data_IF_349985498102
#
_entry.id   IF_349985498102
#
_cell.length_a   1.000
_cell.length_b   1.000
_cell.length_c   1.000
_cell.angle_alpha   90.00
_cell.angle_beta   90.00
_cell.angle_gamma   90.00
#
_symmetry.space_group_name_H-M   'P 1'
#
loop_
_entity.id
_entity.type
_entity.pdbx_description
1 polymer ?
#
# COMPACT_ATOMS: atom_id res chain seq x y z
N UNK A 1 -32.85 -0.28 -10.00
CA UNK A 1 -31.45 -0.72 -10.08
C UNK A 1 -30.82 0.30 -9.82
N UNK A 2 -31.06 1.64 -10.23
CA UNK A 2 -29.72 2.90 -9.60
C UNK A 2 -30.11 2.88 -8.58
N UNK A 3 -31.25 3.34 -7.68
CA UNK A 3 -31.27 3.49 -6.35
C UNK A 3 -30.14 2.20 -5.43
N UNK A 4 -30.17 1.16 -5.74
CA UNK A 4 -29.56 0.12 -4.95
C UNK A 4 -27.92 0.74 -5.16
N UNK A 5 -27.67 0.74 -6.41
CA UNK A 5 -26.07 1.57 -6.40
C UNK A 5 -25.36 2.45 -5.75
N UNK A 6 -26.65 3.69 -5.83
CA UNK A 6 -26.63 4.63 -5.23
C UNK A 6 -26.46 4.94 -3.84
N UNK A 7 -27.34 3.93 -3.13
CA UNK A 7 -27.68 3.47 -2.17
C UNK A 7 -26.02 2.58 -1.63
N UNK A 8 -25.46 1.88 -2.40
CA UNK A 8 -24.53 1.08 -1.73
C UNK A 8 -23.15 2.15 -1.86
N UNK A 9 -22.92 3.12 -2.59
CA UNK A 9 -22.20 4.26 -2.58
C UNK A 9 -22.11 5.00 -1.22
N UNK A 10 -23.72 5.49 -1.33
CA UNK A 10 -23.79 6.17 0.38
C UNK A 10 -23.41 5.74 1.48
N UNK A 11 -23.38 3.92 1.36
CA UNK A 11 -22.93 3.32 3.05
C UNK A 11 -21.86 3.30 2.62
N UNK A 12 -21.02 2.85 1.68
CA UNK A 12 -19.05 3.00 1.34
C UNK A 12 -18.95 4.32 2.15
N UNK A 13 -19.60 5.76 1.51
CA UNK A 13 -19.58 6.83 1.60
C UNK A 13 -19.32 7.21 3.48
N UNK A 14 -20.74 7.03 3.77
CA UNK A 14 -20.75 6.61 5.38
C UNK A 14 -19.84 6.48 5.84
N UNK A 15 -19.52 4.91 5.59
CA UNK A 15 -17.92 3.79 6.27
C UNK A 15 -17.08 4.48 6.34
N UNK A 16 -16.77 5.71 4.98
CA UNK A 16 -15.40 6.02 4.86
C UNK A 16 -15.48 7.51 5.76
N UNK A 17 -16.32 8.26 6.35
CA UNK A 17 -16.67 9.14 6.85
C UNK A 17 -16.42 9.10 8.23
N UNK A 18 -16.80 7.85 8.55
CA UNK A 18 -17.24 7.42 9.90
C UNK A 18 -15.51 6.92 10.18
N UNK A 19 -15.05 6.16 9.61
CA UNK A 19 -13.42 5.71 9.42
C UNK A 19 -12.41 6.79 9.41
N UNK A 20 -12.83 8.28 9.31
CA UNK A 20 -11.74 9.09 9.50
C UNK A 20 -12.42 9.75 10.46
N UNK A 21 -13.57 10.19 10.86
CA UNK A 21 -13.81 10.56 12.07
C UNK A 21 -13.97 10.30 13.55
N UNK A 22 -13.97 8.86 13.74
CA UNK A 22 -13.88 8.14 14.65
C UNK A 22 -11.99 8.25 15.16
N UNK A 23 -10.90 7.95 14.67
CA UNK A 23 -9.88 8.02 14.69
C UNK A 23 -9.18 10.12 15.33
N UNK A 24 -10.04 10.56 14.17
CA UNK A 24 -10.12 12.03 14.88
C UNK A 24 -10.55 12.54 16.32
N UNK A 25 -12.05 11.58 16.36
CA UNK A 25 -13.26 11.93 17.30
C UNK A 25 -12.09 11.34 18.43
N UNK A 26 -11.44 10.39 18.69
CA UNK A 26 -10.67 9.38 19.42
C UNK A 26 -9.25 10.34 19.90
N UNK A 27 -8.90 10.50 19.05
CA UNK A 27 -7.24 11.80 19.63
C UNK A 27 -7.60 13.25 19.93
N UNK A 28 -8.77 13.61 19.42
CA UNK A 28 -9.34 14.80 20.12
C UNK A 28 -9.74 14.58 21.48
N UNK A 29 -10.57 14.16 22.25
CA UNK A 29 -10.92 13.19 23.15
C UNK A 29 -9.46 13.11 23.96
N UNK A 30 -8.84 11.76 23.55
CA UNK A 30 -7.99 11.80 24.25
C UNK A 30 -6.81 13.02 24.61
N UNK A 31 -6.98 14.00 24.16
CA UNK A 31 -5.80 14.98 23.84
C UNK A 31 -7.03 16.12 25.15
N UNK A 32 -7.69 16.08 25.47
CA UNK A 32 -8.56 17.13 26.05
C UNK A 32 -8.71 16.24 27.57
N UNK A 33 -8.65 14.71 27.72
CA UNK A 33 -8.68 13.77 28.94
C UNK A 33 -7.21 13.72 28.91
N UNK A 34 -6.39 13.90 28.55
CA UNK A 34 -5.14 13.91 29.25
C UNK A 34 -4.31 14.92 29.76
N UNK A 35 -3.66 14.49 30.84
CA UNK A 35 -2.34 15.30 31.90
C UNK A 35 -1.62 16.14 30.91
N UNK A 36 -1.60 17.75 30.82
CA UNK A 36 -1.01 18.46 30.01
C UNK A 36 -0.02 18.83 31.05
N UNK A 37 1.39 18.10 31.05
CA UNK A 37 2.41 18.42 31.38
C UNK A 37 3.70 18.58 30.44
N UNK A 38 3.86 19.75 29.91
CA UNK A 38 5.40 19.90 28.74
C UNK A 38 6.53 20.21 29.11
N UNK A 39 7.66 19.14 29.03
CA UNK A 39 8.74 19.38 29.86
C UNK A 39 9.99 19.23 28.51
N UNK A 40 10.95 19.69 28.23
CA UNK A 40 11.90 20.19 27.03
C UNK A 40 12.43 18.83 26.93
N UNK A 41 12.77 17.94 28.15
CA UNK A 41 13.14 16.57 28.38
C UNK A 41 12.36 15.59 27.51
N UNK A 42 10.84 15.98 27.68
CA UNK A 42 10.10 14.90 26.85
C UNK A 42 9.86 15.33 25.29
N UNK A 43 10.24 16.02 24.46
CA UNK A 43 10.39 16.67 23.79
C UNK A 43 11.61 16.53 22.79
N UNK A 44 12.80 15.82 23.50
CA UNK A 44 13.81 15.33 22.84
C UNK A 44 13.53 13.89 22.47
N UNK A 45 14.06 14.01 21.12
CA UNK A 45 14.33 12.32 20.87
C UNK A 45 14.87 10.88 21.28
N UNK A 46 13.95 10.01 21.67
CA UNK A 46 14.63 9.06 22.07
C UNK A 46 16.39 8.00 21.72
N UNK A 47 17.15 8.25 22.98
CA UNK A 47 18.49 7.42 22.34
C UNK A 47 18.69 6.57 23.12
N UNK A 48 18.22 5.80 23.73
CA UNK A 48 18.34 4.97 25.53
C UNK A 48 18.56 5.37 26.12
N UNK A 49 18.79 6.93 26.64
CA UNK A 49 19.25 7.38 27.81
C UNK A 49 20.65 8.47 27.12
N UNK A 50 20.98 8.50 26.24
CA UNK A 50 22.10 9.20 25.68
C UNK A 50 21.44 10.61 24.63
N UNK A 51 22.17 11.68 24.47
CA UNK A 51 21.92 12.88 23.85
C UNK A 51 22.54 12.06 21.98
N UNK A 52 21.28 12.49 21.30
CA UNK A 52 21.91 12.24 19.74
C UNK A 52 22.92 12.93 19.53
N UNK A 53 23.85 11.78 18.98
CA UNK A 53 25.55 12.26 18.62
C UNK A 53 25.65 12.36 17.13
N UNK A 54 24.97 11.37 16.74
CA UNK A 54 24.94 11.58 15.03
C UNK A 54 23.91 12.87 13.56
N UNK A 55 24.78 12.77 12.85
CA UNK A 55 23.83 12.97 11.62
C UNK A 55 22.74 12.42 11.27
N UNK A 56 21.19 12.63 11.43
CA UNK A 56 20.06 12.15 10.79
C UNK A 56 20.29 11.19 9.46
N UNK A 57 20.91 11.98 8.55
CA UNK A 57 21.09 11.85 7.29
C UNK A 57 21.93 10.37 7.00
N UNK A 58 21.09 9.09 7.24
CA UNK A 58 21.32 7.99 6.70
C UNK A 58 21.57 7.74 4.77
N UNK A 59 22.47 7.07 4.26
CA UNK A 59 22.14 6.30 3.34
C UNK A 59 21.00 5.47 3.23
N UNK A 60 20.31 5.84 2.80
CA UNK A 60 19.14 4.95 2.57
C UNK A 60 19.48 4.06 1.22
N UNK A 61 19.51 2.23 1.12
CA UNK A 61 19.89 1.27 0.22
C UNK A 61 18.58 1.63 -0.68
N UNK A 62 19.32 1.72 -2.04
CA UNK A 62 18.49 1.75 -3.31
C UNK A 62 17.74 0.34 -3.31
N UNK A 63 17.34 -0.29 -2.58
CA UNK A 63 16.46 -1.84 -2.81
C UNK A 63 14.95 -1.41 -2.17
N UNK A 64 14.92 -0.53 -1.47
CA UNK A 64 13.59 0.08 -1.48
C UNK A 64 13.12 0.30 -2.72
N UNK A 65 13.82 1.40 -2.94
CA UNK A 65 13.12 1.82 -4.80
C UNK A 65 13.00 0.59 -5.14
N UNK A 66 13.85 -0.37 -5.65
CA UNK A 66 13.38 -1.81 -6.76
C UNK A 66 12.51 -2.01 -6.12
N UNK A 67 12.11 -2.12 -4.48
CA UNK A 67 10.62 -3.25 -4.30
C UNK A 67 9.39 -2.09 -4.52
N UNK A 68 9.85 -0.99 -4.37
CA UNK A 68 8.52 -0.29 -4.70
C UNK A 68 7.88 0.16 -6.74
N UNK A 69 9.36 0.24 -7.41
CA UNK A 69 9.17 0.03 -8.66
C UNK A 69 8.78 -1.17 -9.10
N UNK A 70 9.09 -2.59 -8.66
CA UNK A 70 8.32 -3.41 -9.21
C UNK A 70 7.19 -3.96 -8.82
N UNK A 71 6.91 -3.39 -7.37
CA UNK A 71 5.16 -3.79 -7.18
C UNK A 71 4.50 -2.45 -8.17
N UNK A 72 5.16 -1.62 -8.39
CA UNK A 72 3.63 -0.53 -8.96
C UNK A 72 4.14 -1.26 -10.83
N UNK A 73 5.17 -1.95 -10.86
CA UNK A 73 4.60 -2.90 -12.49
C UNK A 73 3.91 -4.05 -12.15
N UNK A 74 3.72 -4.60 -11.31
CA UNK A 74 2.87 -5.74 -11.07
C UNK A 74 1.27 -4.96 -10.66
N UNK A 75 1.19 -4.16 -9.89
CA UNK A 75 0.06 -3.71 -9.87
C UNK A 75 -0.61 -2.78 -11.08
N UNK A 76 -0.10 -2.72 -12.27
CA UNK A 76 -0.38 -2.09 -13.35
C UNK A 76 -0.75 -3.31 -13.83
N UNK A 77 -0.07 -4.93 -13.82
CA UNK A 77 -0.18 -5.32 -14.87
C UNK A 77 -1.78 -6.16 -14.17
N UNK A 78 -1.75 -6.00 -13.05
CA UNK A 78 -3.02 -6.73 -12.27
C UNK A 78 -4.12 -5.73 -12.91
N UNK A 79 -4.55 -4.81 -12.66
CA UNK A 79 -5.17 -3.85 -13.55
C UNK A 79 -5.59 -3.95 -14.94
N UNK A 80 -4.67 -4.74 -15.78
CA UNK A 80 -4.99 -5.64 -17.10
C UNK A 80 -5.94 -6.92 -16.96
N UNK A 81 -5.29 -7.42 -16.00
CA UNK A 81 -5.95 -9.12 -15.48
C UNK A 81 -7.52 -8.37 -14.79
N UNK A 82 -8.16 -7.92 -14.34
CA UNK A 82 -9.31 -7.95 -13.94
C UNK A 82 -10.21 -7.92 -14.63
N UNK A 83 -10.51 -6.90 -15.83
CA UNK A 83 -11.20 -6.67 -16.93
C UNK A 83 -11.46 -8.17 -17.38
N UNK A 84 -10.12 -8.63 -17.77
CA UNK A 84 -10.53 -9.98 -18.53
C UNK A 84 -11.13 -10.89 -17.92
N UNK A 85 -10.39 -10.90 -16.71
CA UNK A 85 -11.25 -12.27 -15.32
C UNK A 85 -12.41 -12.17 -14.82
N UNK A 86 -13.16 -10.49 -15.72
CA UNK A 86 -14.85 -10.54 -15.28
C UNK A 86 -15.16 -10.80 -16.71
N UNK A 87 -15.12 -10.84 -17.75
CA UNK A 87 -15.73 -11.36 -19.16
C UNK A 87 -15.21 -12.93 -19.67
N UNK A 88 -14.51 -13.55 -18.58
CA UNK A 88 -13.38 -14.97 -19.17
C UNK A 88 -14.65 -15.79 -19.85
N UNK A 89 -15.96 -15.44 -19.32
CA UNK A 89 -16.73 -16.36 -20.10
C UNK A 89 -17.25 -16.15 -21.51
N UNK A 90 -17.22 -15.44 -21.60
CA UNK A 90 -17.62 -14.45 -23.28
C UNK A 90 -16.55 -14.28 -24.11
N UNK A 91 -15.42 -14.85 -23.94
CA UNK A 91 -14.24 -14.70 -24.91
C UNK A 91 -13.54 -15.76 -25.30
N UNK A 92 -14.10 -16.93 -24.85
CA UNK A 92 -13.66 -18.69 -25.64
C UNK A 92 -12.71 -18.44 -25.39
N UNK A 93 -11.76 -19.53 -25.94
CA UNK A 93 -10.84 -20.24 -25.72
C UNK A 93 -9.43 -19.10 -26.15
N UNK A 94 -9.97 -17.98 -27.87
CA UNK A 94 -8.34 -17.40 -28.23
C UNK A 94 -8.06 -16.54 -26.66
N UNK A 95 -8.88 -15.73 -25.75
CA UNK A 95 -8.75 -14.63 -25.07
C UNK A 95 -8.09 -15.80 -23.70
N UNK A 96 -8.23 -17.35 -23.76
CA UNK A 96 -7.60 -17.98 -22.77
C UNK A 96 -6.04 -18.23 -22.99
N UNK A 97 -5.78 -18.44 -23.94
CA UNK A 97 -4.54 -18.64 -24.47
C UNK A 97 -3.90 -17.31 -24.79
N UNK A 98 -4.21 -16.20 -24.65
CA UNK A 98 -3.74 -14.87 -24.42
C UNK A 98 -3.09 -14.42 -23.00
N UNK A 99 -4.27 -15.17 -22.56
CA UNK A 99 -3.84 -14.89 -20.62
C UNK A 99 -2.88 -15.48 -20.32
N UNK A 100 -2.92 -16.68 -20.85
CA UNK A 100 -1.91 -17.53 -20.40
C UNK A 100 -0.38 -17.12 -21.04
N UNK A 101 -0.37 -16.75 -22.08
CA UNK A 101 0.51 -15.56 -22.71
C UNK A 101 1.49 -14.83 -21.91
N UNK A 102 0.30 -13.64 -21.56
CA UNK A 102 0.43 -12.65 -20.35
C UNK A 102 0.89 -13.26 -19.18
N UNK A 103 0.75 -14.11 -18.39
CA UNK A 103 0.85 -14.06 -17.09
C UNK A 103 1.97 -14.85 -16.77
N UNK A 104 2.35 -16.13 -18.45
CA UNK A 104 4.15 -16.14 -18.69
C UNK A 104 5.49 -14.91 -18.50
N UNK A 105 4.65 -14.12 -19.57
CA UNK A 105 5.61 -12.76 -19.75
C UNK A 105 5.96 -12.06 -18.46
N UNK A 106 4.82 -12.28 -17.25
CA UNK A 106 4.59 -12.00 -16.02
C UNK A 106 5.97 -12.36 -15.24
N UNK A 107 5.77 -14.01 -15.71
CA UNK A 107 6.36 -14.58 -14.48
C UNK A 107 7.83 -14.84 -14.89
N UNK A 108 8.03 -14.56 -16.12
CA UNK A 108 9.63 -14.48 -16.75
C UNK A 108 9.90 -12.74 -16.17
N UNK A 109 9.52 -12.00 -16.35
CA UNK A 109 10.11 -10.51 -15.85
C UNK A 109 10.06 -10.90 -14.45
N UNK A 110 9.49 -11.36 -13.46
CA UNK A 110 9.91 -11.47 -12.03
C UNK A 110 11.03 -13.02 -11.93
N UNK A 111 10.81 -14.16 -12.10
CA UNK A 111 11.95 -14.90 -12.33
C UNK A 111 13.44 -14.23 -13.03
N UNK A 112 13.31 -12.87 -13.68
CA UNK A 112 14.61 -12.26 -14.16
C UNK A 112 14.78 -11.43 -13.12
N UNK A 113 14.03 -10.46 -11.99
CA UNK A 113 13.90 -10.11 -11.10
C UNK A 113 14.62 -10.28 -9.61
N UNK A 114 13.98 -12.04 -9.83
CA UNK A 114 14.71 -13.09 -8.90
C UNK A 114 16.03 -13.60 -9.17
N UNK A 115 16.61 -13.85 -10.29
CA UNK A 115 17.69 -14.17 -10.38
C UNK A 115 18.79 -12.74 -9.97
N UNK A 116 18.53 -11.56 -10.96
CA UNK A 116 18.93 -10.73 -10.49
C UNK A 116 19.79 -10.48 -8.76
N UNK A 117 19.02 -10.62 -8.04
CA UNK A 117 18.75 -11.09 -7.01
C UNK A 117 18.28 -9.50 -6.25
N UNK A 118 17.46 -9.16 -6.83
CA UNK A 118 16.80 -7.34 -6.57
C UNK A 118 15.83 -7.59 -5.30
N UNK A 119 15.23 -8.77 -5.29
CA UNK A 119 14.63 -8.90 -4.30
C UNK A 119 14.95 -9.85 -3.07
N UNK A 120 16.58 -9.56 -2.77
CA UNK A 120 16.92 -9.98 -1.71
C UNK A 120 17.04 -8.82 -0.31
N UNK A 121 16.58 -9.28 0.52
CA UNK A 121 16.49 -8.24 1.31
C UNK A 121 17.97 -8.02 2.12
N UNK A 122 18.67 -8.93 2.35
CA UNK A 122 20.49 -9.53 3.22
C UNK A 122 21.15 -9.48 1.79
#
# INVERSE_FOLDING_TARGET
MSNIYANSYLIIFVFLCLGVLLPIGALTAGRWLRPHVPSDAKATTYESGNNPFHDSRVQFQVRYYLFALLFVIFDIETVFLYPWAVVYDQLGLFALVEMIMFIVLLAIGLIYAWKKKVLRWM
#
